data_IF_982596043933
#
_entry.id   IF_982596043933
#
_cell.length_a   1.000
_cell.length_b   1.000
_cell.length_c   1.000
_cell.angle_alpha   90.00
_cell.angle_beta   90.00
_cell.angle_gamma   90.00
#
_symmetry.space_group_name_H-M   'P 1'
#
loop_
_entity.id
_entity.type
_entity.pdbx_description
1 polymer ?
#
# COMPACT_ATOMS: atom_id res chain seq x y z
N UNK A 1 13.77 -3.58 7.95
CA UNK A 1 12.36 -2.65 7.29
C UNK A 1 13.08 -2.10 6.44
N UNK A 2 11.74 -2.26 4.87
CA UNK A 2 11.57 -1.82 3.79
C UNK A 2 11.89 -0.25 4.21
N UNK A 3 12.90 0.76 3.29
CA UNK A 3 12.52 2.32 3.65
C UNK A 3 11.30 1.93 2.79
N UNK A 4 10.84 3.49 2.95
CA UNK A 4 9.61 4.07 2.05
C UNK A 4 9.84 4.46 0.50
N UNK A 5 10.94 4.14 -0.17
CA UNK A 5 11.38 3.85 -1.26
C UNK A 5 10.99 2.45 -1.66
N UNK A 6 11.38 1.56 -1.14
CA UNK A 6 11.15 0.26 -1.49
C UNK A 6 10.22 -0.30 -1.05
N UNK A 7 9.66 0.45 -0.32
CA UNK A 7 7.77 -0.12 -0.61
C UNK A 7 7.02 0.73 -2.17
N UNK A 8 7.57 1.76 -1.65
CA UNK A 8 7.24 2.66 -3.51
C UNK A 8 7.09 1.91 -4.64
N UNK A 9 8.80 1.14 -4.95
CA UNK A 9 8.95 0.63 -5.85
C UNK A 9 8.55 -0.92 -5.74
N UNK A 10 8.08 -1.64 -4.61
CA UNK A 10 7.12 -2.45 -4.83
C UNK A 10 6.12 -2.89 -5.26
N UNK A 11 5.24 -1.76 -5.08
CA UNK A 11 4.21 -1.10 -4.92
C UNK A 11 3.41 -0.97 -6.50
N UNK A 12 4.50 -0.33 -7.04
CA UNK A 12 4.93 -0.03 -8.52
C UNK A 12 4.89 -1.57 -9.23
N UNK A 13 6.15 -1.80 -8.97
CA UNK A 13 6.55 -3.64 -9.49
C UNK A 13 5.18 -4.96 -9.17
N UNK A 14 4.21 -4.49 -8.29
CA UNK A 14 3.30 -5.49 -8.10
C UNK A 14 2.20 -5.18 -9.06
N UNK A 15 1.85 -3.40 -9.23
CA UNK A 15 0.90 -2.72 -10.25
C UNK A 15 1.09 -3.18 -11.37
N UNK A 16 2.31 -3.24 -11.92
CA UNK A 16 2.78 -3.40 -13.48
C UNK A 16 2.57 -4.89 -13.77
N UNK A 17 3.03 -5.79 -12.96
CA UNK A 17 2.84 -7.41 -12.60
C UNK A 17 1.77 -7.83 -13.04
N UNK A 18 0.55 -6.89 -12.20
CA UNK A 18 -1.04 -7.35 -12.68
C UNK A 18 -1.40 -6.81 -13.73
N UNK A 19 -1.04 -5.72 -14.08
CA UNK A 19 -1.82 -4.82 -15.16
C UNK A 19 -2.75 -3.95 -14.57
N UNK A 20 -2.50 -3.41 -13.21
CA UNK A 20 -3.41 -3.02 -12.21
C UNK A 20 -3.13 -1.22 -12.24
N UNK A 21 -3.88 -0.45 -12.39
CA UNK A 21 -3.45 0.82 -12.39
C UNK A 21 -3.35 1.60 -10.66
N UNK A 22 -2.39 2.37 -10.59
CA UNK A 22 -2.29 2.93 -8.99
C UNK A 22 -3.53 3.58 -8.80
N UNK A 23 -4.05 4.32 -10.00
CA UNK A 23 -5.89 5.07 -9.94
C UNK A 23 -6.66 4.00 -8.97
N UNK A 24 -6.82 2.70 -10.07
CA UNK A 24 -7.52 1.72 -9.71
C UNK A 24 -7.58 1.37 -8.32
N UNK A 25 -6.70 1.07 -7.82
CA UNK A 25 -5.96 0.69 -6.71
C UNK A 25 -5.99 1.18 -5.45
N UNK A 26 -5.74 2.69 -5.43
CA UNK A 26 -6.36 3.48 -4.85
C UNK A 26 -7.95 3.63 -4.19
N UNK A 27 -8.62 3.62 -5.70
CA UNK A 27 -10.17 3.17 -5.93
C UNK A 27 -10.43 2.00 -4.40
N UNK A 28 -9.99 1.06 -4.75
CA UNK A 28 -10.28 -0.31 -4.16
C UNK A 28 -9.99 -0.39 -2.47
N UNK A 29 -8.72 0.31 -2.14
CA UNK A 29 -8.62 1.14 -0.83
C UNK A 29 -9.57 2.02 -0.17
N UNK A 30 -10.65 2.51 -1.32
CA UNK A 30 -11.47 3.55 -0.73
C UNK A 30 -11.05 4.88 -0.83
N UNK A 31 -9.73 5.18 -1.32
CA UNK A 31 -9.26 6.68 -1.08
C UNK A 31 -9.22 7.72 -2.72
N UNK A 32 -9.19 8.46 -2.88
CA UNK A 32 -8.96 9.00 -4.10
C UNK A 32 -8.24 8.40 -4.79
N UNK A 33 -8.45 8.54 -6.39
CA UNK A 33 -7.15 7.92 -7.60
C UNK A 33 -5.85 8.23 -7.55
N UNK A 34 -6.00 9.41 -6.91
CA UNK A 34 -4.22 10.01 -6.92
C UNK A 34 -3.63 9.87 -5.54
N UNK A 35 -3.94 9.14 -4.89
CA UNK A 35 -3.30 9.24 -3.78
C UNK A 35 -2.31 7.92 -3.89
N UNK A 36 -2.48 6.59 -3.84
CA UNK A 36 -1.24 6.19 -4.93
C UNK A 36 -0.45 6.77 -5.60
N UNK A 37 -1.00 7.43 -6.47
CA UNK A 37 -0.13 8.39 -7.44
C UNK A 37 0.93 9.10 -6.91
N UNK A 38 0.13 9.84 -6.02
CA UNK A 38 1.00 10.78 -5.04
C UNK A 38 1.48 10.30 -3.81
N UNK A 39 1.41 8.87 -3.31
CA UNK A 39 2.55 7.98 -2.53
C UNK A 39 4.11 7.72 -3.68
N UNK A 40 3.28 7.44 -4.50
CA UNK A 40 4.87 7.42 -5.40
C UNK A 40 5.72 8.16 -5.99
N UNK A 41 4.92 9.16 -6.75
CA UNK A 41 5.98 9.61 -7.08
C UNK A 41 6.12 11.73 -6.41
N UNK A 42 5.20 11.64 -5.78
CA UNK A 42 5.86 12.83 -4.54
C UNK A 42 6.16 12.18 -2.93
N UNK A 43 6.08 10.89 -2.75
CA UNK A 43 6.70 10.23 -1.92
C UNK A 43 5.96 11.10 -0.38
N UNK A 44 4.80 11.27 -0.97
CA UNK A 44 3.70 12.17 0.32
C UNK A 44 2.42 11.48 0.58
N UNK A 45 1.87 10.49 1.29
CA UNK A 45 2.90 10.58 2.73
C UNK A 45 3.90 9.55 3.03
N UNK A 46 4.63 9.55 3.89
CA UNK A 46 5.57 8.88 3.72
C UNK A 46 5.42 7.32 3.94
N UNK A 47 4.30 6.92 4.25
CA UNK A 47 3.82 5.73 4.75
C UNK A 47 2.46 5.26 4.46
N UNK A 48 1.82 3.97 3.89
CA UNK A 48 0.31 4.24 3.37
C UNK A 48 -0.12 3.49 5.23
N UNK A 49 -1.44 3.92 5.27
CA UNK A 49 -2.42 3.58 6.09
C UNK A 49 -2.47 2.01 6.51
N UNK A 50 -2.49 1.46 7.99
CA UNK A 50 -2.56 -0.05 7.65
C UNK A 50 -3.75 -0.59 7.22
N UNK A 51 -5.02 -0.31 7.40
CA UNK A 51 -5.81 -0.50 6.64
C UNK A 51 -5.89 -0.58 5.31
N UNK A 52 -5.51 0.80 4.50
CA UNK A 52 -5.07 0.68 3.28
C UNK A 52 -4.29 -0.64 2.84
N UNK A 53 -3.47 -0.31 3.57
CA UNK A 53 -1.97 -1.46 3.09
C UNK A 53 -2.74 -2.97 3.06
N UNK A 54 -3.55 -3.37 4.15
CA UNK A 54 -3.54 -4.62 4.26
C UNK A 54 -4.63 -4.91 3.02
N UNK A 55 -5.87 -4.32 2.68
CA UNK A 55 -6.21 -4.35 1.34
C UNK A 55 -5.50 -4.85 0.01
N UNK A 56 -4.31 -3.54 0.33
CA UNK A 56 -3.52 -3.74 -0.94
C UNK A 56 -2.30 -5.20 -0.83
N UNK A 57 -2.16 -5.67 0.23
CA UNK A 57 -1.68 -7.18 0.51
C UNK A 57 -2.70 -8.30 -0.06
N UNK A 58 -3.83 -7.87 0.66
CA UNK A 58 -4.69 -9.13 0.10
C UNK A 58 -5.06 -9.32 -1.28
N UNK A 59 -5.06 -8.02 -1.96
CA UNK A 59 -5.11 -7.75 -3.53
C UNK A 59 -4.53 -8.27 -4.28
N UNK A 60 -3.05 -8.08 -3.91
CA UNK A 60 -1.28 -8.59 -4.76
C UNK A 60 -1.60 -10.12 -3.99
N UNK A 61 -1.97 -10.60 -2.63
CA UNK A 61 -1.52 -11.72 -2.12
C UNK A 61 -0.12 -11.64 -2.31
N UNK A 62 0.28 -10.66 -1.24
CA UNK A 62 1.68 -10.86 -0.80
C UNK A 62 1.70 -10.41 0.63
N UNK A 63 2.74 -10.74 1.17
CA UNK A 63 3.14 -10.10 2.86
C UNK A 63 3.01 -9.26 2.94
N UNK A 64 2.02 -8.18 3.81
CA UNK A 64 2.10 -6.78 4.62
C UNK A 64 3.43 -6.19 4.83
N UNK A 65 4.07 -7.18 5.05
CA UNK A 65 6.12 -6.57 5.27
C UNK A 65 6.72 -6.22 3.93
N UNK A 66 6.09 -6.55 2.87
CA UNK A 66 6.52 -6.20 1.12
C UNK A 66 6.10 -4.59 1.19
N UNK A 67 4.92 -4.59 1.95
CA UNK A 67 4.26 -3.11 1.39
C UNK A 67 4.40 -1.79 3.17
N UNK A 68 5.48 -2.13 3.63
CA UNK A 68 6.12 -1.76 4.49
C UNK A 68 5.72 -1.68 6.17
N UNK A 69 4.82 -3.21 6.71
CA UNK A 69 4.88 -3.10 8.12
C UNK A 69 5.83 -3.55 8.59
N UNK A 70 5.95 -2.89 10.08
CA UNK A 70 6.77 -2.92 11.25
C UNK A 70 6.27 -3.98 11.94
N UNK A 71 7.62 -4.51 12.29
CA UNK A 71 6.94 -5.13 14.34
C UNK A 71 6.89 -4.55 14.89
N UNK A 72 6.06 -4.97 15.66
CA UNK A 72 5.06 -5.60 16.07
C UNK A 72 3.65 -5.05 15.18
N UNK A 73 3.30 -5.94 14.25
CA UNK A 73 2.39 -6.38 13.75
C UNK A 73 1.16 -5.63 14.90
N UNK A 74 0.14 -5.02 15.01
CA UNK A 74 -1.22 -4.95 16.05
C UNK A 74 -2.39 -4.45 14.68
N UNK A 75 -3.10 -5.94 14.16
CA UNK A 75 -4.27 -5.11 13.42
C UNK A 75 -4.96 -3.88 14.59
N UNK A 76 -5.53 -2.89 14.06
CA UNK A 76 -6.34 -1.98 14.89
C UNK A 76 -7.64 -2.78 15.12
N UNK A 77 -7.55 -3.13 16.19
CA UNK A 77 -9.05 -4.14 16.56
C UNK A 77 -9.86 -3.51 16.24
N UNK A 78 -10.21 -4.68 15.71
CA UNK A 78 -11.99 -4.15 15.45
C UNK A 78 -13.21 -3.63 16.75
N UNK A 79 -13.52 -2.54 16.16
CA UNK A 79 -14.57 -1.65 16.60
C UNK A 79 -14.79 -2.57 18.42
N UNK A 80 -14.66 -1.80 19.21
CA UNK A 80 -16.16 -1.77 20.40
C UNK A 80 -17.12 -0.25 19.98
#
# INVERSE_FOLDING_TARGET
MPSPDEVRATLVALAEDRGDSLSSLSRLIGRNAAYLHQFVTRGTPARLDEADRLVLAKHFRVDERRLGAREPWTPAEAAE
#
